data_IF_285325923469
#
_entry.id   IF_285325923469
#
_cell.length_a   1.000
_cell.length_b   1.000
_cell.length_c   1.000
_cell.angle_alpha   90.00
_cell.angle_beta   90.00
_cell.angle_gamma   90.00
#
_symmetry.space_group_name_H-M   'P 1'
#
loop_
_entity.id
_entity.type
_entity.pdbx_description
1 polymer ?
#
# COMPACT_ATOMS: atom_id res chain seq x y z
N UNK A 1 -51.62 -19.00 7.17
CA UNK A 1 -51.04 -18.65 5.85
C UNK A 1 -50.00 -16.98 5.46
N UNK A 2 -49.30 -17.15 5.20
CA UNK A 2 -48.78 -15.56 4.80
C UNK A 2 -47.17 -15.82 4.86
N UNK A 3 -47.17 -16.46 3.35
CA UNK A 3 -45.79 -16.92 2.32
C UNK A 3 -45.07 -15.50 1.92
N UNK A 4 -44.04 -15.30 2.45
CA UNK A 4 -42.72 -14.11 1.50
C UNK A 4 -41.89 -13.73 2.73
N UNK A 5 -40.51 -13.69 2.44
CA UNK A 5 -40.16 -13.68 1.22
C UNK A 5 -38.32 -14.53 1.05
N UNK A 6 -38.09 -15.33 0.85
CA UNK A 6 -36.67 -15.87 1.30
C UNK A 6 -35.51 -15.06 0.26
N UNK A 7 -34.73 -14.21 1.74
CA UNK A 7 -33.96 -13.56 1.09
C UNK A 7 -32.72 -13.89 0.35
N UNK A 8 -32.24 -14.81 -0.82
CA UNK A 8 -31.50 -15.21 -1.30
C UNK A 8 -30.40 -14.41 -1.97
N UNK A 9 -29.00 -14.10 -1.58
CA UNK A 9 -28.05 -13.27 -1.93
C UNK A 9 -27.25 -13.68 -2.96
N UNK A 10 -27.27 -12.65 -4.15
CA UNK A 10 -26.78 -12.54 -5.42
C UNK A 10 -25.35 -13.33 -5.64
N UNK A 11 -25.39 -14.46 -6.05
CA UNK A 11 -23.73 -14.41 -5.97
C UNK A 11 -23.32 -13.74 -6.98
N UNK A 12 -21.56 -13.61 -6.91
CA UNK A 12 -20.83 -12.49 -7.77
C UNK A 12 -20.09 -13.43 -9.03
N UNK A 13 -20.40 -12.86 -10.12
CA UNK A 13 -20.27 -13.11 -11.52
C UNK A 13 -18.55 -13.16 -11.36
N UNK A 14 -18.39 -14.33 -11.98
CA UNK A 14 -16.90 -14.38 -12.06
C UNK A 14 -16.55 -14.02 -13.43
N UNK A 15 -15.45 -12.97 -13.71
CA UNK A 15 -15.56 -12.73 -14.81
C UNK A 15 -13.81 -13.46 -15.53
N UNK A 16 -13.84 -13.81 -16.44
CA UNK A 16 -12.73 -14.11 -17.19
C UNK A 16 -11.51 -13.73 -17.64
N UNK A 17 -10.72 -13.03 -17.27
CA UNK A 17 -9.57 -12.47 -17.84
C UNK A 17 -8.30 -13.27 -18.06
N UNK A 18 -9.33 -13.83 -19.69
CA UNK A 18 -8.39 -14.26 -20.74
C UNK A 18 -8.22 -12.72 -21.81
N UNK A 19 -6.68 -13.37 -22.24
CA UNK A 19 -6.43 -11.78 -23.24
C UNK A 19 -5.80 -10.48 -22.66
N UNK A 20 -4.62 -10.17 -22.75
CA UNK A 20 -3.84 -9.37 -23.62
C UNK A 20 -2.10 -9.16 -22.47
N UNK A 21 -1.67 -10.17 -22.69
CA UNK A 21 -0.09 -9.76 -22.99
C UNK A 21 0.24 -9.14 -24.21
N UNK A 22 0.25 -7.20 -23.95
CA UNK A 22 1.10 -6.62 -24.66
C UNK A 22 1.71 -5.63 -24.00
N UNK A 23 2.98 -5.53 -24.32
CA UNK A 23 4.11 -4.96 -23.97
C UNK A 23 4.10 -3.13 -23.72
N UNK A 24 4.33 -2.93 -22.83
CA UNK A 24 4.42 -1.60 -22.50
C UNK A 24 6.03 -1.59 -21.90
N UNK A 25 6.90 -0.93 -22.88
CA UNK A 25 8.54 -0.38 -22.32
C UNK A 25 7.97 1.31 -22.01
N UNK A 26 7.95 1.52 -20.57
CA UNK A 26 8.14 2.87 -19.84
C UNK A 26 9.19 3.25 -20.23
N UNK A 27 9.09 4.09 -22.13
CA UNK A 27 9.91 5.22 -22.18
C UNK A 27 9.77 6.30 -21.06
N UNK A 28 10.92 6.88 -20.51
CA UNK A 28 10.81 7.98 -19.43
C UNK A 28 10.58 9.23 -21.00
N UNK A 29 9.29 9.84 -21.04
CA UNK A 29 8.84 11.03 -22.11
C UNK A 29 9.13 11.76 -21.20
N UNK A 30 10.61 12.87 -21.00
CA UNK A 30 10.29 14.48 -20.71
C UNK A 30 9.75 15.30 -21.50
N UNK A 31 8.59 15.97 -21.11
CA UNK A 31 7.64 16.61 -21.36
C UNK A 31 8.85 17.91 -21.86
N UNK A 32 9.18 17.97 -23.21
CA UNK A 32 10.11 19.42 -23.68
C UNK A 32 9.25 19.41 -25.11
N UNK A 33 8.60 20.76 -25.26
CA UNK A 33 8.30 20.99 -26.59
C UNK A 33 6.95 20.87 -27.13
N UNK A 34 6.54 22.28 -27.70
CA UNK A 34 5.77 22.57 -28.50
C UNK A 34 6.31 24.29 -28.91
N UNK A 35 6.70 24.59 -30.16
CA UNK A 35 6.93 26.08 -30.46
C UNK A 35 5.98 26.40 -30.96
N UNK A 36 5.82 27.82 -31.26
CA UNK A 36 4.89 28.43 -32.23
C UNK A 36 5.65 29.57 -32.36
N UNK A 37 5.90 30.10 -33.44
CA UNK A 37 6.75 30.87 -34.13
C UNK A 37 5.55 31.69 -34.28
N UNK A 38 5.96 33.18 -33.88
CA UNK A 38 5.96 34.74 -35.45
C UNK A 38 6.30 36.00 -34.58
N UNK A 39 7.17 36.11 -35.53
CA UNK A 39 7.82 37.68 -35.80
C UNK A 39 7.29 39.04 -34.50
N UNK A 40 8.29 39.22 -33.69
CA UNK A 40 8.66 40.75 -34.05
C UNK A 40 9.97 41.04 -34.26
N UNK A 41 10.15 42.12 -35.01
CA UNK A 41 11.58 42.71 -35.63
C UNK A 41 12.17 43.18 -34.33
N UNK A 42 13.54 43.30 -33.91
CA UNK A 42 14.50 44.15 -32.90
C UNK A 42 15.60 42.97 -32.69
N UNK A 43 16.31 44.08 -33.06
CA UNK A 43 18.19 43.96 -33.22
C UNK A 43 18.55 42.83 -32.62
N UNK A 44 20.23 42.23 -33.52
CA UNK A 44 20.50 41.37 -32.95
C UNK A 44 21.68 41.78 -31.65
N UNK A 45 21.28 42.02 -30.28
CA UNK A 45 22.05 42.13 -29.30
C UNK A 45 22.72 40.72 -29.02
N UNK A 46 23.85 40.83 -29.90
CA UNK A 46 25.15 40.07 -28.69
C UNK A 46 25.09 38.60 -28.42
N UNK A 47 25.27 37.56 -29.05
CA UNK A 47 25.51 36.08 -28.92
C UNK A 47 26.10 36.36 -27.21
N UNK A 48 24.97 35.89 -26.17
CA UNK A 48 25.61 35.58 -24.93
C UNK A 48 25.58 34.11 -24.82
N UNK A 49 26.90 33.67 -25.64
CA UNK A 49 26.84 32.19 -25.27
C UNK A 49 26.73 31.61 -23.42
N UNK A 50 25.62 31.10 -24.03
CA UNK A 50 24.95 30.17 -22.70
C UNK A 50 26.11 28.88 -22.37
N UNK A 51 26.51 29.33 -20.98
CA UNK A 51 28.36 28.67 -20.83
C UNK A 51 26.98 27.66 -19.90
N UNK A 52 27.56 26.10 -20.13
CA UNK A 52 26.73 25.37 -19.39
C UNK A 52 25.51 25.28 -18.87
N UNK A 53 25.05 23.86 -19.75
CA UNK A 53 23.57 22.69 -18.96
C UNK A 53 24.15 22.28 -17.54
N UNK A 54 23.58 22.27 -16.57
CA UNK A 54 24.44 21.83 -15.44
C UNK A 54 23.73 20.86 -15.34
N UNK A 55 23.98 19.63 -15.77
CA UNK A 55 23.48 18.21 -15.51
C UNK A 55 24.23 17.59 -14.49
N UNK A 56 24.46 18.12 -13.66
CA UNK A 56 24.70 17.58 -12.08
C UNK A 56 23.48 17.63 -11.05
N UNK A 57 23.42 16.37 -10.41
CA UNK A 57 21.56 16.54 -9.53
C UNK A 57 22.40 17.55 -8.66
N UNK A 58 20.95 18.34 -8.26
CA UNK A 58 21.47 19.29 -6.94
C UNK A 58 21.53 18.60 -5.74
N UNK A 59 22.58 18.24 -5.55
CA UNK A 59 22.54 17.91 -4.26
C UNK A 59 22.34 18.57 -3.07
N UNK A 60 21.24 18.32 -1.86
CA UNK A 60 21.06 19.10 -1.35
C UNK A 60 22.06 19.09 -0.38
N UNK A 61 22.71 19.82 0.42
CA UNK A 61 23.53 20.13 1.49
C UNK A 61 23.61 19.21 2.66
N UNK A 62 24.12 18.08 3.15
CA UNK A 62 23.40 17.77 4.62
C UNK A 62 22.71 16.74 4.18
N UNK A 63 22.10 16.56 3.29
CA UNK A 63 21.00 15.28 2.87
C UNK A 63 21.00 14.10 3.86
N UNK A 64 22.26 13.80 3.15
CA UNK A 64 22.26 12.10 3.94
C UNK A 64 22.77 12.13 5.19
N UNK A 65 23.54 12.94 6.00
CA UNK A 65 23.11 13.38 7.72
C UNK A 65 21.50 13.70 7.86
N UNK A 66 21.09 14.11 7.14
CA UNK A 66 19.58 14.50 7.90
C UNK A 66 18.84 13.59 7.85
N UNK A 67 19.22 12.31 6.84
CA UNK A 67 18.07 11.06 6.95
C UNK A 67 18.81 10.20 7.74
N UNK A 68 20.10 10.41 8.13
CA UNK A 68 20.29 9.24 9.31
C UNK A 68 19.87 10.25 10.91
N UNK A 69 19.20 11.27 10.57
CA UNK A 69 19.23 11.76 12.04
C UNK A 69 17.72 11.34 11.82
N UNK A 70 17.51 10.70 10.79
CA UNK A 70 15.37 10.88 10.54
C UNK A 70 14.76 12.11 10.32
N UNK A 71 15.51 13.10 9.86
CA UNK A 71 14.74 14.68 9.85
C UNK A 71 14.78 14.57 8.18
N UNK A 72 13.84 15.55 7.75
CA UNK A 72 13.35 15.67 6.62
C UNK A 72 14.53 15.67 5.11
N UNK A 73 14.52 15.89 4.00
CA UNK A 73 15.56 15.88 3.35
C UNK A 73 16.11 17.42 2.60
N UNK A 74 15.09 17.89 2.52
CA UNK A 74 14.83 19.19 2.37
C UNK A 74 15.28 20.07 3.70
N UNK A 75 14.41 19.80 4.51
CA UNK A 75 14.51 20.38 5.96
C UNK A 75 13.01 21.10 5.57
N UNK A 76 12.45 21.62 4.81
CA UNK A 76 10.64 22.32 4.76
C UNK A 76 9.78 21.43 4.79
N UNK A 77 9.76 20.08 4.30
CA UNK A 77 8.62 19.22 4.43
C UNK A 77 7.80 18.56 5.79
N UNK A 78 8.62 18.66 6.47
CA UNK A 78 7.94 18.24 8.04
C UNK A 78 9.13 18.65 9.32
N UNK A 79 8.27 19.01 10.63
CA UNK A 79 9.40 19.30 11.04
C UNK A 79 8.82 21.11 11.74
N UNK A 80 9.82 20.90 13.21
CA UNK A 80 9.41 22.41 14.08
C UNK A 80 9.26 23.46 13.19
N UNK A 81 10.38 24.06 12.04
CA UNK A 81 10.21 24.69 11.65
C UNK A 81 9.17 25.06 10.32
N UNK A 82 8.38 24.26 10.72
CA UNK A 82 6.90 24.40 9.44
C UNK A 82 5.75 24.06 9.63
N UNK A 83 5.84 23.27 10.66
CA UNK A 83 4.52 23.09 11.68
C UNK A 83 4.50 24.36 12.64
N UNK A 84 5.02 24.73 13.14
CA UNK A 84 5.20 25.51 14.41
C UNK A 84 4.77 27.26 13.58
N UNK A 85 3.77 28.19 14.45
CA UNK A 85 3.21 29.17 13.57
C UNK A 85 4.87 30.17 13.98
N UNK A 86 4.90 31.01 12.98
CA UNK A 86 5.87 31.42 13.21
C UNK A 86 6.21 33.13 13.97
N UNK A 87 4.74 33.22 14.31
CA UNK A 87 4.32 34.54 15.42
C UNK A 87 3.01 33.76 16.07
N UNK A 88 3.17 35.12 17.43
CA UNK A 88 1.80 34.28 18.45
C UNK A 88 1.12 35.98 18.66
N UNK A 89 0.12 36.54 18.99
CA UNK A 89 -0.71 37.48 19.24
C UNK A 89 0.02 38.19 21.19
N UNK A 90 0.63 39.30 20.97
CA UNK A 90 1.13 39.43 22.47
C UNK A 90 -0.07 38.83 23.76
N UNK A 91 -1.34 38.53 23.37
CA UNK A 91 -1.98 38.23 24.31
C UNK A 91 -2.64 36.56 24.36
N UNK A 92 -1.04 36.08 23.69
CA UNK A 92 -1.61 34.90 23.70
C UNK A 92 -2.11 33.87 22.82
N UNK A 93 -2.71 34.54 22.46
CA UNK A 93 -3.38 33.83 21.19
C UNK A 93 -2.71 33.01 20.19
N UNK A 94 -3.27 32.12 19.07
CA UNK A 94 -2.32 31.28 18.55
C UNK A 94 -2.17 32.24 17.03
N UNK A 95 -1.67 32.32 16.35
CA UNK A 95 -1.64 32.83 14.89
C UNK A 95 -3.19 31.86 14.30
N UNK A 96 -3.50 32.62 13.42
CA UNK A 96 -4.80 31.87 12.34
C UNK A 96 -4.08 30.82 11.21
N UNK A 97 -4.76 29.82 11.38
CA UNK A 97 -4.25 28.96 10.15
C UNK A 97 -4.04 29.19 8.75
N UNK A 98 -2.95 29.11 7.90
CA UNK A 98 -2.36 29.41 6.96
C UNK A 98 -2.98 28.43 5.81
N UNK A 99 -3.83 28.64 4.57
CA UNK A 99 -3.99 27.97 3.35
C UNK A 99 -3.44 26.61 3.33
N UNK A 100 -2.06 26.70 3.32
CA UNK A 100 -1.17 25.51 3.30
C UNK A 100 -0.47 24.81 4.44
N UNK A 101 -0.63 25.18 5.35
CA UNK A 101 -0.80 24.66 7.20
C UNK A 101 -2.22 23.49 6.52
N UNK A 102 -3.39 24.23 6.59
CA UNK A 102 -4.79 23.58 6.31
C UNK A 102 -4.71 22.43 5.45
N UNK A 103 -4.03 22.55 4.26
CA UNK A 103 -4.02 21.54 3.16
C UNK A 103 -3.03 20.26 3.73
N UNK A 104 -1.69 20.54 4.23
CA UNK A 104 -0.52 19.65 5.19
C UNK A 104 -1.64 18.59 5.62
N UNK A 105 -2.21 19.41 6.45
CA UNK A 105 -2.90 18.57 7.36
C UNK A 105 -4.28 17.99 7.01
N UNK A 106 -4.85 18.43 6.07
CA UNK A 106 -6.12 16.84 5.32
C UNK A 106 -5.33 16.06 4.54
N UNK A 107 -4.21 16.78 3.91
CA UNK A 107 -3.49 15.57 3.20
C UNK A 107 -2.81 14.11 4.07
N UNK A 108 -2.26 15.06 5.66
CA UNK A 108 -2.03 13.44 6.26
C UNK A 108 -3.44 13.06 7.16
N UNK A 109 -4.25 13.76 6.81
CA UNK A 109 -5.47 12.92 7.64
C UNK A 109 -5.77 11.77 6.25
N UNK A 110 -6.24 11.98 5.22
CA UNK A 110 -6.34 11.29 4.28
C UNK A 110 -5.56 10.17 3.96
N UNK A 111 -4.09 10.19 4.42
CA UNK A 111 -3.21 9.17 4.22
C UNK A 111 -3.49 8.28 5.41
N UNK A 112 -4.02 8.91 6.85
CA UNK A 112 -4.04 8.01 7.75
C UNK A 112 -5.26 7.35 7.79
N UNK A 113 -6.02 7.82 7.18
CA UNK A 113 -7.47 7.09 7.11
C UNK A 113 -7.27 5.96 6.00
N UNK A 114 -5.99 6.19 4.80
CA UNK A 114 -6.29 5.06 4.14
C UNK A 114 -5.35 3.95 4.49
N UNK A 115 -4.04 4.27 5.22
CA UNK A 115 -3.75 3.55 6.21
C UNK A 115 -4.44 2.65 7.11
N UNK A 116 -5.11 3.17 7.72
CA UNK A 116 -5.77 2.31 8.44
C UNK A 116 -7.11 1.29 8.12
N UNK A 117 -7.35 1.51 6.91
CA UNK A 117 -8.76 1.00 5.94
C UNK A 117 -7.41 -0.23 5.69
N UNK A 118 -6.65 -0.03 5.00
CA UNK A 118 -5.46 -0.84 4.01
C UNK A 118 -5.62 -2.13 5.44
N UNK A 119 -5.07 -1.49 5.99
CA UNK A 119 -4.53 -2.42 7.71
C UNK A 119 -5.56 -3.33 7.52
N UNK A 120 -6.80 -2.65 8.26
CA UNK A 120 -7.91 -3.37 8.81
C UNK A 120 -8.32 -4.07 7.75
N UNK A 121 -8.19 -3.90 6.52
CA UNK A 121 -8.91 -4.56 4.84
C UNK A 121 -7.53 -6.49 5.39
N UNK A 122 -6.48 -6.00 5.53
CA UNK A 122 -5.51 -7.11 5.74
C UNK A 122 -5.46 -8.11 6.60
N UNK A 123 -6.06 -7.59 7.42
CA UNK A 123 -5.65 -8.33 9.29
C UNK A 123 -7.05 -9.19 8.81
N UNK A 124 -8.23 -8.50 8.48
CA UNK A 124 -9.65 -9.11 8.23
C UNK A 124 -9.10 -10.23 7.49
N UNK A 125 -8.93 -9.87 6.31
CA UNK A 125 -7.95 -11.46 5.13
C UNK A 125 -7.39 -12.16 6.14
N UNK A 126 -6.11 -12.30 6.78
CA UNK A 126 -5.47 -12.93 7.95
C UNK A 126 -6.15 -13.78 8.64
N UNK A 127 -7.31 -12.77 9.24
CA UNK A 127 -8.38 -13.78 10.21
C UNK A 127 -9.35 -14.34 9.77
N UNK A 128 -9.78 -14.35 8.69
CA UNK A 128 -10.65 -15.24 7.54
C UNK A 128 -9.85 -16.73 7.56
N UNK A 129 -8.68 -16.38 6.73
CA UNK A 129 -7.70 -17.76 6.39
C UNK A 129 -8.10 -18.43 8.12
N UNK A 130 -7.28 -18.01 8.78
CA UNK A 130 -6.85 -18.38 9.87
C UNK A 130 -8.04 -19.11 10.05
N UNK A 131 -9.11 -18.61 10.30
CA UNK A 131 -10.60 -19.22 10.93
C UNK A 131 -11.14 -20.54 9.73
N UNK A 132 -10.82 -19.80 8.37
CA UNK A 132 -11.09 -21.13 7.40
C UNK A 132 -10.33 -22.68 7.65
N UNK A 133 -8.79 -22.40 7.97
CA UNK A 133 -7.91 -23.82 8.74
C UNK A 133 -8.22 -24.17 9.70
N UNK A 134 -8.75 -23.60 10.80
CA UNK A 134 -9.27 -24.16 12.21
C UNK A 134 -10.52 -24.53 12.24
N UNK A 135 -11.48 -23.97 11.20
CA UNK A 135 -12.41 -25.09 10.73
C UNK A 135 -12.41 -26.38 10.04
N UNK A 136 -11.69 -26.03 8.71
CA UNK A 136 -11.02 -27.50 8.03
C UNK A 136 -10.30 -28.30 9.21
N UNK A 137 -9.47 -28.00 10.25
CA UNK A 137 -9.00 -28.93 11.00
C UNK A 137 -9.63 -29.82 12.10
N UNK A 138 -10.35 -28.83 12.11
CA UNK A 138 -11.61 -29.22 13.44
C UNK A 138 -12.73 -30.61 12.39
N UNK A 139 -13.31 -29.68 11.30
CA UNK A 139 -13.84 -30.80 10.87
C UNK A 139 -13.26 -32.09 10.44
N UNK A 140 -12.28 -31.69 9.98
CA UNK A 140 -10.83 -33.36 9.69
C UNK A 140 -10.88 -34.23 11.38
N UNK A 141 -10.66 -33.38 12.56
CA UNK A 141 -10.51 -34.17 13.49
C UNK A 141 -12.62 -34.75 13.43
N UNK A 142 -13.23 -33.99 13.06
CA UNK A 142 -14.59 -34.89 13.55
C UNK A 142 -14.86 -36.64 12.72
N UNK A 143 -14.55 -35.84 11.77
CA UNK A 143 -14.97 -36.93 10.08
C UNK A 143 -13.91 -38.26 11.36
N UNK A 144 -12.71 -37.87 11.91
CA UNK A 144 -11.76 -38.61 12.10
C UNK A 144 -12.37 -39.29 13.21
N UNK A 145 -12.80 -38.65 14.10
CA UNK A 145 -13.74 -39.35 15.58
C UNK A 145 -14.99 -39.92 15.18
N UNK A 146 -15.30 -40.03 13.74
CA UNK A 146 -16.81 -40.70 13.41
C UNK A 146 -15.96 -41.47 12.48
N UNK A 147 -15.06 -41.90 12.41
CA UNK A 147 -14.77 -43.17 11.43
C UNK A 147 -14.82 -44.41 12.36
N UNK A 148 -15.77 -45.48 11.35
CA UNK A 148 -15.82 -46.41 11.47
C UNK A 148 -14.38 -47.69 11.90
N UNK A 149 -14.49 -48.14 12.79
CA UNK A 149 -13.25 -49.25 13.09
C UNK A 149 -12.78 -49.75 11.75
N UNK A 150 -11.63 -49.66 11.59
CA UNK A 150 -10.56 -50.46 10.22
C UNK A 150 -10.81 -52.35 10.29
N UNK A 151 -11.71 -52.37 9.17
CA UNK A 151 -11.65 -54.02 9.30
C UNK A 151 -10.89 -54.95 7.72
N UNK A 152 -10.63 -55.90 8.05
CA UNK A 152 -10.12 -56.61 7.11
C UNK A 152 -8.61 -56.82 7.21
N UNK A 153 -7.75 -56.76 5.96
CA UNK A 153 -6.75 -56.51 6.04
C UNK A 153 -5.61 -55.15 7.61
N UNK A 154 -5.96 -54.46 7.54
CA UNK A 154 -6.07 -53.36 8.51
C UNK A 154 -5.64 -54.18 10.15
N UNK A 155 -6.38 -55.39 10.27
CA UNK A 155 -6.64 -55.95 11.81
C UNK A 155 -5.31 -56.77 11.55
N UNK A 156 -5.17 -57.65 10.64
CA UNK A 156 -4.08 -58.65 10.12
C UNK A 156 -2.68 -58.12 10.36
N UNK A 157 -2.32 -56.94 10.17
CA UNK A 157 -0.84 -55.88 10.19
C UNK A 157 -0.67 -55.70 11.58
N UNK A 158 -1.93 -55.27 12.18
CA UNK A 158 -1.77 -54.86 13.86
C UNK A 158 -1.15 -56.04 14.64
N UNK A 159 -1.99 -57.14 13.99
CA UNK A 159 -1.68 -58.10 14.99
C UNK A 159 -0.22 -59.22 14.85
N UNK A 160 0.63 -58.50 13.64
CA UNK A 160 1.87 -59.16 13.05
C UNK A 160 2.89 -58.10 13.71
N UNK A 161 2.44 -56.71 14.29
CA UNK A 161 3.06 -55.95 15.18
C UNK A 161 3.82 -55.87 16.09
N UNK A 162 1.88 -56.95 16.89
CA UNK A 162 2.13 -56.91 18.83
C UNK A 162 3.08 -58.26 18.95
N UNK A 163 3.70 -59.02 17.86
CA UNK A 163 4.15 -60.18 18.18
C UNK A 163 5.77 -59.95 18.30
N UNK A 164 6.48 -58.92 17.72
CA UNK A 164 7.85 -58.38 18.31
C UNK A 164 8.01 -58.17 19.28
N UNK A 165 8.94 -59.74 20.28
CA UNK A 165 9.09 -58.58 21.72
C UNK A 165 10.01 -57.65 22.10
N UNK A 166 9.70 -56.58 22.86
CA UNK A 166 10.62 -55.72 23.23
C UNK A 166 11.21 -56.49 24.17
N UNK A 167 12.55 -56.51 23.43
CA UNK A 167 13.82 -57.14 24.37
C UNK A 167 14.40 -56.46 25.59
#
# INVERSE_FOLDING_TARGET
MRVSRLFQPRQPRVLNNSSMAALARLRVICKCHTATAMNSSRVPSVLTKYRCLRTGQCVQAGKKWRESQGQSQSGYEYGPLVDLPDWEYADGRPAPMGSGQYTRQQEQRQIAERIDRLASEMMAAIQKEKDAQTAEQRRQQEIDQHKLKPKGAALKKKALRTKDPVL
#
